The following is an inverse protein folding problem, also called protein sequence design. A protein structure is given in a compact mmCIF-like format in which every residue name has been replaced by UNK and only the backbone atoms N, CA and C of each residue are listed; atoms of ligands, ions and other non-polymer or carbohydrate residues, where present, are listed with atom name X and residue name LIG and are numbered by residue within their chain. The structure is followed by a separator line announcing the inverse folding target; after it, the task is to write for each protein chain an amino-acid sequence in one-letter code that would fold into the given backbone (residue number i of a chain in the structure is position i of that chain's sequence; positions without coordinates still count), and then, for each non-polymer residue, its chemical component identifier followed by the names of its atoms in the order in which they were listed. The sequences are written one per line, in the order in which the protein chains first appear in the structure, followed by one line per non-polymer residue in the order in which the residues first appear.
data_IF_926086708535
#
_entry.id   IF_926086708535
#
_cell.length_a   1.000
_cell.length_b   1.000
_cell.length_c   1.000
_cell.angle_alpha   90.00
_cell.angle_beta   90.00
_cell.angle_gamma   90.00
#
_symmetry.space_group_name_H-M   'P 1'
#
loop_
_entity.id
_entity.type
_entity.pdbx_description
1 polymer ?
#
# COMPACT_ATOMS: atom_id res chain seq x y z
N UNK A 1 -19.81 27.59 14.99
CA UNK A 1 -19.20 25.80 15.47
C UNK A 1 -19.10 25.19 14.00
N UNK A 2 -17.60 24.98 14.14
CA UNK A 2 -16.74 24.43 13.31
C UNK A 2 -17.29 22.67 13.04
N UNK A 3 -18.24 22.51 12.01
CA UNK A 3 -18.74 20.94 11.22
C UNK A 3 -17.54 20.08 11.02
N UNK A 4 -17.35 19.08 11.53
CA UNK A 4 -16.26 18.25 11.33
C UNK A 4 -17.37 16.69 11.10
N UNK A 5 -16.55 16.29 10.59
CA UNK A 5 -16.68 14.65 9.61
C UNK A 5 -15.44 13.68 9.13
N UNK A 6 -15.74 12.46 10.77
CA UNK A 6 -14.62 11.61 10.03
C UNK A 6 -15.13 10.79 8.86
N UNK A 7 -14.77 10.17 8.01
CA UNK A 7 -14.47 9.31 7.17
C UNK A 7 -13.37 8.25 7.25
N UNK A 8 -13.56 6.83 6.94
CA UNK A 8 -12.72 6.03 5.68
C UNK A 8 -13.38 6.26 4.55
N UNK A 9 -11.61 6.99 4.02
CA UNK A 9 -11.82 6.94 2.71
C UNK A 9 -11.51 5.35 1.91
N UNK A 10 -11.50 5.63 0.52
CA UNK A 10 -11.38 4.32 -0.36
C UNK A 10 -10.14 3.88 -0.20
N UNK A 11 -8.85 4.68 0.08
CA UNK A 11 -7.45 4.31 0.29
C UNK A 11 -7.51 3.59 1.81
N UNK A 12 -8.44 3.49 2.45
CA UNK A 12 -7.96 2.76 3.33
C UNK A 12 -7.78 3.32 4.71
N UNK A 13 -7.61 4.67 4.66
CA UNK A 13 -7.06 5.82 5.50
C UNK A 13 -8.28 6.73 6.44
N UNK A 14 -8.07 6.81 7.48
CA UNK A 14 -9.08 7.70 8.38
C UNK A 14 -8.37 9.33 8.08
N UNK A 15 -9.89 9.98 6.99
CA UNK A 15 -9.39 11.53 7.26
C UNK A 15 -10.32 11.91 7.85
N UNK A 16 -10.39 12.94 8.84
CA UNK A 16 -11.37 14.20 9.54
C UNK A 16 -11.13 15.68 7.88
N UNK A 17 -12.64 15.71 8.12
CA UNK A 17 -12.93 16.71 6.88
C UNK A 17 -13.71 17.65 8.00
N UNK A 18 -12.93 18.79 7.67
CA UNK A 18 -13.80 20.09 8.15
C UNK A 18 -14.85 21.44 7.26
N UNK A 19 -15.78 21.70 7.68
CA UNK A 19 -16.20 22.62 6.70
C UNK A 19 -15.69 23.88 6.60
N UNK A 20 -15.45 24.41 5.39
CA UNK A 20 -15.09 25.75 5.86
C UNK A 20 -15.95 26.52 5.98
N UNK A 21 -15.57 27.84 6.53
CA UNK A 21 -16.33 28.95 6.78
C UNK A 21 -17.18 29.59 5.89
N UNK A 22 -18.52 29.95 5.43
CA UNK A 22 -19.28 30.68 4.54
C UNK A 22 -19.28 29.72 3.63
N UNK A 23 -18.80 28.49 3.60
CA UNK A 23 -18.97 27.42 2.19
C UNK A 23 -19.63 26.28 2.64
N UNK A 24 -20.74 25.50 1.82
CA UNK A 24 -20.66 23.88 1.52
C UNK A 24 -19.29 22.92 1.58
N UNK A 25 -17.65 23.58 1.47
CA UNK A 25 -17.10 23.07 1.23
C UNK A 25 -16.30 22.26 2.15
N UNK A 26 -15.61 20.78 2.32
CA UNK A 26 -15.39 20.19 3.29
C UNK A 26 -13.97 20.16 2.73
N UNK A 27 -13.06 20.62 3.50
CA UNK A 27 -11.52 20.05 3.31
C UNK A 27 -10.91 19.24 4.33
N UNK A 28 -9.92 18.55 4.18
CA UNK A 28 -8.87 17.47 4.82
C UNK A 28 -8.33 18.06 6.15
N UNK A 29 -8.86 18.34 7.00
CA UNK A 29 -7.91 18.95 8.14
C UNK A 29 -6.81 18.19 9.26
N UNK A 30 -7.28 16.41 8.70
CA UNK A 30 -5.93 15.56 9.31
C UNK A 30 -6.36 13.98 8.90
N UNK A 31 -5.60 13.80 8.89
CA UNK A 31 -5.65 12.01 8.32
C UNK A 31 -4.51 11.11 9.23
N UNK A 32 -5.37 10.23 9.82
CA UNK A 32 -4.61 9.27 10.68
C UNK A 32 -2.94 8.61 10.06
N UNK A 33 -2.91 8.05 8.66
CA UNK A 33 -1.92 7.95 8.35
C UNK A 33 -1.37 9.68 7.42
N UNK A 34 -0.13 10.07 7.91
CA UNK A 34 0.07 10.65 6.61
C UNK A 34 1.32 10.43 5.62
N UNK A 35 1.66 9.28 5.48
CA UNK A 35 2.50 8.44 4.71
C UNK A 35 1.34 7.63 4.07
N UNK A 36 1.11 7.79 2.70
CA UNK A 36 0.24 6.87 2.19
C UNK A 36 0.67 5.43 1.83
N UNK A 37 1.91 4.97 1.83
CA UNK A 37 2.75 3.62 1.94
C UNK A 37 2.19 2.44 3.45
N UNK A 38 2.18 3.71 4.67
CA UNK A 38 1.58 2.84 6.09
C UNK A 38 0.48 2.99 6.17
N UNK A 39 -0.35 3.10 4.99
CA UNK A 39 -2.28 2.26 4.98
C UNK A 39 -2.04 1.22 4.56
N UNK A 40 -2.51 0.23 5.32
CA UNK A 40 -2.17 -1.21 5.42
C UNK A 40 -3.21 -1.55 4.23
N UNK A 41 -2.20 -2.73 3.59
CA UNK A 41 -2.98 -3.32 2.30
C UNK A 41 -3.05 -2.34 1.15
N UNK A 42 -2.52 -1.49 0.94
CA UNK A 42 -2.40 -0.11 0.22
C UNK A 42 -1.76 -0.70 -1.27
N UNK A 43 -1.07 -1.52 -1.45
CA UNK A 43 -0.66 -2.09 -2.01
C UNK A 43 -0.93 -3.45 -2.33
N UNK A 44 -1.30 -4.44 -2.93
CA UNK A 44 -2.02 -5.86 -3.22
C UNK A 44 -0.32 -6.60 -2.94
N UNK A 45 -1.14 -7.75 -2.60
CA UNK A 45 0.25 -8.87 -2.58
C UNK A 45 1.42 -9.16 -3.48
N UNK A 46 2.51 -9.54 -2.91
CA UNK A 46 3.52 -9.44 -3.73
C UNK A 46 3.83 -8.21 -4.65
N UNK A 47 3.53 -7.33 -4.03
CA UNK A 47 4.04 -5.96 -4.80
C UNK A 47 4.52 -5.07 -3.54
N UNK A 48 5.20 -3.67 -3.95
CA UNK A 48 6.14 -2.58 -3.25
C UNK A 48 5.26 -1.50 -3.35
N UNK A 49 5.39 -0.60 -2.44
CA UNK A 49 4.80 0.54 -2.34
C UNK A 49 6.24 1.39 -2.27
N UNK A 50 5.97 2.62 -3.00
CA UNK A 50 7.09 3.57 -3.10
C UNK A 50 6.63 5.04 -3.21
N UNK A 51 6.75 5.71 -2.33
CA UNK A 51 6.64 7.32 -2.06
C UNK A 51 6.83 8.00 -3.59
N UNK A 52 5.91 8.47 -3.74
CA UNK A 52 5.76 9.59 -5.34
C UNK A 52 4.79 10.56 -5.14
N UNK A 53 5.82 11.73 -4.65
CA UNK A 53 4.73 12.72 -4.22
C UNK A 53 3.77 13.32 -5.42
N UNK A 54 4.61 13.66 -6.26
CA UNK A 54 4.28 14.05 -7.59
C UNK A 54 2.76 12.92 -7.81
N UNK A 55 2.22 11.89 -7.69
CA UNK A 55 1.02 11.56 -7.50
C UNK A 55 0.48 12.12 -7.15
N UNK A 56 -1.11 12.12 -7.68
CA UNK A 56 -2.32 12.30 -6.89
C UNK A 56 -2.66 11.33 -5.79
N UNK A 57 -2.08 10.01 -5.70
CA UNK A 57 -2.14 9.32 -4.70
C UNK A 57 -0.95 9.20 -3.33
N UNK A 58 0.36 10.24 -3.76
CA UNK A 58 1.28 10.01 -2.86
C UNK A 58 2.32 9.45 -3.17
N UNK A 59 1.67 8.09 -3.97
CA UNK A 59 2.54 6.68 -4.36
C UNK A 59 2.52 6.45 -5.39
N UNK A 60 3.39 4.92 -5.44
CA UNK A 60 3.15 3.65 -6.85
C UNK A 60 3.29 2.73 -6.04
N UNK A 61 2.43 1.75 -6.63
CA UNK A 61 2.94 0.34 -6.52
C UNK A 61 3.35 -0.36 -7.34
N UNK A 62 4.33 -0.57 -7.41
CA UNK A 62 5.19 -2.11 -8.83
C UNK A 62 5.13 -3.66 -8.34
N UNK A 63 5.60 -3.95 -9.32
CA UNK A 63 5.86 -6.00 -8.55
C UNK A 63 7.15 -5.58 -8.36
N UNK A 64 7.26 -6.85 -7.44
CA UNK A 64 8.29 -7.21 -6.25
C UNK A 64 9.42 -7.79 -7.97
N UNK A 65 10.50 -7.88 -7.89
CA UNK A 65 11.36 -8.32 -9.36
C UNK A 65 10.43 -10.09 -9.25
N UNK A 66 10.43 -10.33 -10.72
CA UNK A 66 10.03 -11.85 -10.75
C UNK A 66 8.64 -11.86 -10.81
N UNK A 67 7.63 -11.02 -10.63
CA UNK A 67 6.40 -10.94 -10.46
C UNK A 67 5.72 -10.16 -11.75
N UNK A 68 4.56 -10.64 -11.84
CA UNK A 68 3.79 -9.73 -12.90
C UNK A 68 1.94 -9.45 -12.62
N UNK A 69 1.23 -8.46 -12.90
CA UNK A 69 -0.07 -7.77 -12.80
C UNK A 69 -0.57 -9.74 -13.46
N UNK A 70 -1.71 -9.98 -12.13
CA UNK A 70 -2.30 -10.62 -12.83
C UNK A 70 -3.47 -10.67 -13.47
N UNK A 71 -4.11 -9.96 -13.51
CA UNK A 71 -5.25 -8.71 -14.39
C UNK A 71 -4.79 -7.67 -14.50
N UNK A 72 -4.04 -7.14 -15.82
CA UNK A 72 -3.23 -5.73 -16.46
C UNK A 72 -4.78 -4.33 -16.10
N UNK A 73 -5.88 -4.90 -15.89
CA UNK A 73 -6.95 -4.21 -16.06
C UNK A 73 -7.63 -3.86 -14.45
N UNK A 74 -7.40 -4.54 -13.80
CA UNK A 74 -7.85 -4.56 -11.79
C UNK A 74 -6.60 -4.99 -11.21
N UNK A 75 -6.22 -3.99 -10.66
CA UNK A 75 -5.06 -4.14 -9.99
C UNK A 75 -5.00 -5.09 -8.55
N UNK A 76 -6.71 -4.80 -8.42
CA UNK A 76 -7.11 -5.33 -6.44
C UNK A 76 -6.38 -7.34 -6.61
N UNK A 77 -6.26 -7.90 -7.89
CA UNK A 77 -5.77 -8.94 -7.85
C UNK A 77 -4.45 -9.39 -7.65
N UNK A 78 -4.22 -8.50 -7.30
CA UNK A 78 -2.55 -8.85 -7.03
C UNK A 78 -1.88 -9.19 -8.01
N UNK A 79 -0.70 -9.84 -7.74
CA UNK A 79 0.79 -10.28 -8.32
C UNK A 79 1.10 -11.15 -8.10
N UNK A 80 1.42 -12.11 -9.46
CA UNK A 80 1.26 -13.72 -9.86
C UNK A 80 3.31 -13.76 -10.46
N UNK A 81 3.77 -14.87 -10.07
CA UNK A 81 5.19 -15.16 -10.29
C UNK A 81 5.28 -15.66 -11.55
N UNK A 82 6.58 -14.66 -12.35
CA UNK A 82 6.71 -15.19 -13.94
C UNK A 82 7.14 -16.71 -13.77
N UNK A 83 7.13 -17.49 -13.11
CA UNK A 83 8.20 -18.64 -12.60
C UNK A 83 7.54 -19.79 -12.02
N UNK A 84 7.82 -21.13 -11.90
CA UNK A 84 7.07 -21.84 -10.99
C UNK A 84 7.74 -22.33 -9.63
N UNK A 85 6.77 -21.99 -8.73
CA UNK A 85 7.98 -21.63 -7.56
C UNK A 85 8.16 -22.89 -7.11
N UNK A 86 9.69 -23.47 -7.42
CA UNK A 86 9.96 -25.05 -6.42
C UNK A 86 9.71 -25.17 -4.77
N UNK A 87 9.51 -26.71 -4.59
CA UNK A 87 9.83 -26.41 -2.80
C UNK A 87 11.00 -27.71 -2.97
N UNK A 88 11.81 -27.45 -3.61
CA UNK A 88 13.76 -27.91 -3.57
C UNK A 88 14.53 -26.88 -3.36
N UNK A 89 14.73 -26.81 -2.03
CA UNK A 89 15.29 -26.04 -1.62
C UNK A 89 16.89 -25.18 -2.03
N UNK A 90 17.40 -26.58 -3.30
CA UNK A 90 18.51 -26.53 -4.28
C UNK A 90 17.83 -25.77 -5.20
N UNK A 91 16.93 -25.52 -5.83
CA UNK A 91 16.20 -24.56 -6.78
C UNK A 91 16.06 -23.31 -6.41
N UNK A 92 15.62 -22.95 -5.01
CA UNK A 92 15.18 -21.81 -4.38
C UNK A 92 16.09 -20.84 -4.27
N UNK A 93 16.01 -19.51 -5.15
CA UNK A 93 16.71 -18.53 -5.32
C UNK A 93 16.27 -17.33 -3.96
N UNK A 94 17.04 -16.70 -3.21
CA UNK A 94 16.58 -15.30 -2.83
C UNK A 94 16.97 -14.42 -3.39
N UNK A 95 16.19 -12.81 -3.15
CA UNK A 95 16.26 -11.80 -3.44
C UNK A 95 16.74 -10.99 -2.85
N UNK A 96 17.80 -9.96 -2.61
CA UNK A 96 18.09 -9.43 -1.79
C UNK A 96 17.21 -8.25 -2.12
N UNK A 97 16.20 -7.04 -1.15
CA UNK A 97 14.97 -6.33 -1.56
C UNK A 97 15.92 -5.49 -0.52
N UNK A 98 16.76 -4.48 -0.17
CA UNK A 98 17.31 -3.33 0.23
C UNK A 98 16.23 -2.36 0.28
N UNK A 99 16.18 -1.56 1.73
CA UNK A 99 15.52 -0.17 2.09
C UNK A 99 13.45 -0.56 2.03
N UNK A 100 13.13 -1.62 2.04
CA UNK A 100 11.83 -2.22 2.06
C UNK A 100 11.68 -2.48 3.52
N UNK A 101 10.48 -1.96 3.76
CA UNK A 101 9.78 -2.76 5.31
C UNK A 101 8.83 -3.78 4.99
N UNK A 102 9.34 -4.59 5.67
CA UNK A 102 8.20 -6.03 5.64
C UNK A 102 7.15 -6.14 6.52
N UNK A 103 6.14 -4.96 6.31
CA UNK A 103 4.69 -5.04 6.89
C UNK A 103 3.91 -6.07 6.96
N UNK A 104 3.69 -6.45 8.54
CA UNK A 104 2.78 -7.55 8.71
C UNK A 104 3.25 -8.92 9.05
N UNK A 105 5.06 -8.92 8.54
CA UNK A 105 5.30 -10.34 8.92
C UNK A 105 5.93 -10.10 10.33
N UNK A 106 5.94 -9.19 11.18
CA UNK A 106 6.36 -9.21 12.87
C UNK A 106 5.59 -10.31 13.34
N UNK A 107 4.76 -10.79 13.02
CA UNK A 107 4.03 -11.85 13.88
C UNK A 107 4.93 -13.42 14.37
N UNK A 108 5.85 -13.32 13.96
CA UNK A 108 6.31 -15.01 13.97
C UNK A 108 8.01 -14.46 13.23
N UNK A 109 9.04 -14.46 14.46
CA UNK A 109 10.41 -14.44 14.05
C UNK A 109 10.82 -15.93 13.96
N UNK A 110 10.72 -16.57 12.82
CA UNK A 110 11.41 -18.18 12.33
C UNK A 110 13.22 -17.66 12.07
N UNK A 111 13.77 -18.06 13.37
CA UNK A 111 15.33 -18.56 12.80
C UNK A 111 15.56 -19.00 12.13
N UNK A 112 16.51 -19.44 11.37
CA UNK A 112 16.94 -20.33 10.14
C UNK A 112 17.36 -21.39 11.14
#
# INVERSE_FOLDING_TARGET
MVQRRLSLDFDGNFRLYSREEGSERCVVSRQALPKACRVHGICGPNSVCSYFPDSGSGRRCSCIPGYEMKDPSDWSYGRQPKFNPSCDAQEAGFLLFPHLEFYGYYYGFYPN
#
